data_IF_661506953473
#
_entry.id   IF_661506953473
#
_cell.length_a   1.000
_cell.length_b   1.000
_cell.length_c   1.000
_cell.angle_alpha   90.00
_cell.angle_beta   90.00
_cell.angle_gamma   90.00
#
_symmetry.space_group_name_H-M   'P 1'
#
loop_
_entity.id
_entity.type
_entity.pdbx_description
1 polymer ?
#
# COMPACT_ATOMS: atom_id res chain seq x y z
N UNK A 1 10.32 12.80 0.97
CA UNK A 1 10.02 11.50 1.56
C UNK A 1 8.97 11.00 1.39
N UNK A 2 8.74 9.83 0.81
CA UNK A 2 7.33 9.20 0.62
C UNK A 2 6.97 9.13 1.92
N UNK A 3 5.50 9.85 2.07
CA UNK A 3 5.02 9.43 3.31
C UNK A 3 3.17 9.10 2.86
N UNK A 4 3.54 8.02 3.35
CA UNK A 4 1.86 7.35 3.67
C UNK A 4 1.10 7.67 4.69
N UNK A 5 -0.05 8.17 4.90
CA UNK A 5 -0.60 8.82 6.21
C UNK A 5 -1.80 7.91 6.16
N UNK A 6 -2.13 7.49 7.51
CA UNK A 6 -3.69 7.23 7.96
C UNK A 6 -4.13 5.83 7.12
N UNK A 7 -3.24 5.06 6.79
CA UNK A 7 -3.27 3.79 5.81
C UNK A 7 -4.35 2.94 7.15
N UNK A 8 -5.87 2.69 5.35
CA UNK A 8 -6.87 1.99 6.09
C UNK A 8 -6.99 0.65 4.83
N UNK A 9 -7.80 0.20 5.35
CA UNK A 9 -8.82 -1.05 4.24
C UNK A 9 -9.15 -0.50 3.54
N UNK A 10 -8.67 -0.75 2.56
CA UNK A 10 -10.37 -0.35 1.49
C UNK A 10 -10.84 -1.86 0.12
N UNK A 11 -12.00 -1.28 -0.39
CA UNK A 11 -11.89 -2.84 -1.07
C UNK A 11 -11.64 -2.54 -2.75
N UNK A 12 -11.40 -3.41 -3.38
CA UNK A 12 -10.60 -3.79 -4.54
C UNK A 12 -10.75 -2.55 -5.69
N UNK A 13 -10.41 -1.84 -6.39
CA UNK A 13 -10.46 -0.68 -7.05
C UNK A 13 -9.71 -1.44 -8.54
N UNK A 14 -9.13 -2.14 -8.87
CA UNK A 14 -9.69 -2.61 -10.70
C UNK A 14 -10.09 -4.49 -10.42
N UNK A 15 -10.24 -4.77 -11.73
CA UNK A 15 -11.03 -6.00 -11.78
C UNK A 15 -9.32 -6.90 -11.14
N UNK A 16 -8.33 -6.55 -11.30
CA UNK A 16 -7.38 -7.66 -11.04
C UNK A 16 -7.36 -7.42 -9.36
N UNK A 17 -7.64 -6.73 -8.80
CA UNK A 17 -7.56 -6.61 -7.52
C UNK A 17 -8.91 -7.28 -6.88
N UNK A 18 -9.58 -7.13 -7.42
CA UNK A 18 -10.87 -8.17 -7.23
C UNK A 18 -10.61 -9.73 -7.35
N UNK A 19 -10.09 -10.24 -8.84
CA UNK A 19 -9.52 -11.46 -8.89
C UNK A 19 -8.80 -11.76 -7.83
N UNK A 20 -7.72 -11.24 -7.08
CA UNK A 20 -6.63 -11.32 -6.33
C UNK A 20 -7.40 -11.71 -4.86
N UNK A 21 -8.24 -10.50 -4.68
CA UNK A 21 -9.38 -10.68 -3.37
C UNK A 21 -9.83 -12.07 -3.42
N UNK A 22 -10.51 -12.64 -4.18
CA UNK A 22 -11.13 -13.59 -4.73
C UNK A 22 -10.29 -14.72 -4.32
N UNK A 23 -8.86 -14.75 -4.81
CA UNK A 23 -8.39 -15.72 -4.97
C UNK A 23 -7.86 -15.74 -4.07
N UNK A 24 -6.91 -15.11 -2.98
CA UNK A 24 -6.03 -15.24 -1.68
C UNK A 24 -6.45 -14.65 -0.56
N UNK A 25 -7.73 -14.22 -0.70
CA UNK A 25 -8.29 -12.79 0.41
C UNK A 25 -7.39 -11.82 0.51
N UNK A 26 -6.85 -11.19 -0.08
CA UNK A 26 -5.89 -10.16 -0.17
C UNK A 26 -6.88 -8.84 0.62
N UNK A 27 -6.37 -8.22 1.75
CA UNK A 27 -6.95 -7.31 1.59
C UNK A 27 -5.61 -5.87 1.32
N UNK A 28 -6.55 -5.11 0.83
CA UNK A 28 -6.21 -3.89 -0.04
C UNK A 28 -6.28 -2.80 0.97
N UNK A 29 -4.83 -2.14 1.43
CA UNK A 29 -4.40 -1.17 1.70
C UNK A 29 -3.87 0.49 1.11
N UNK A 30 -4.95 1.26 1.27
CA UNK A 30 -5.03 2.50 0.79
C UNK A 30 -4.67 3.71 1.93
N UNK A 31 -4.08 4.78 1.27
CA UNK A 31 -3.45 5.93 2.20
C UNK A 31 -4.57 7.00 2.18
N UNK A 32 -4.88 8.05 2.71
CA UNK A 32 -5.28 9.07 2.76
C UNK A 32 -5.77 9.74 1.50
N UNK A 33 -4.89 9.46 0.62
CA UNK A 33 -4.56 10.48 -0.72
C UNK A 33 -5.00 9.40 -1.51
N UNK A 34 -5.07 8.13 -1.39
CA UNK A 34 -6.21 6.91 -2.17
C UNK A 34 -4.60 6.19 -2.86
N UNK A 35 -3.65 6.46 -2.53
CA UNK A 35 -2.89 5.21 -2.97
C UNK A 35 -2.50 4.35 -2.70
N UNK A 36 -2.65 3.15 -2.99
CA UNK A 36 -1.95 1.83 -2.66
C UNK A 36 -1.01 1.36 -1.76
N UNK A 37 -0.64 1.00 -0.78
CA UNK A 37 -0.08 0.83 0.03
C UNK A 37 1.51 -0.32 -1.08
N UNK A 38 0.96 -1.32 -1.71
CA UNK A 38 1.17 -2.70 -2.16
C UNK A 38 2.43 -2.18 -3.96
N UNK A 39 1.50 -0.98 -4.21
CA UNK A 39 2.41 -0.44 -5.12
C UNK A 39 3.37 0.49 -4.96
N UNK A 40 2.78 1.62 -3.98
CA UNK A 40 4.20 2.38 -3.24
C UNK A 40 5.20 1.48 -2.97
N UNK A 41 5.29 0.68 -2.13
CA UNK A 41 6.59 -0.25 -1.68
C UNK A 41 7.58 0.25 -2.49
N UNK A 42 7.30 -0.02 -4.02
CA UNK A 42 8.88 -0.12 -4.63
C UNK A 42 9.25 1.42 -4.97
N UNK A 43 8.63 2.51 -4.49
CA UNK A 43 9.40 3.63 -4.39
C UNK A 43 9.72 4.14 -2.87
N UNK A 44 10.35 3.37 -2.39
CA UNK A 44 10.78 3.39 -0.73
C UNK A 44 11.76 3.14 -0.97
N UNK A 45 12.14 3.77 -0.67
CA UNK A 45 14.23 3.89 -0.57
C UNK A 45 14.91 2.89 -0.08
N UNK A 46 15.28 1.66 -0.41
CA UNK A 46 16.07 0.58 -0.15
C UNK A 46 17.12 0.74 1.23
N UNK A 47 17.32 2.12 1.67
CA UNK A 47 17.77 1.94 2.83
C UNK A 47 17.24 3.47 3.14
N UNK A 48 16.03 3.13 3.88
CA UNK A 48 15.81 4.10 5.42
C UNK A 48 15.78 3.83 6.65
N UNK A 49 16.94 3.64 7.02
CA UNK A 49 17.74 3.70 8.41
C UNK A 49 17.95 5.34 8.75
N UNK A 50 17.22 6.46 9.55
CA UNK A 50 17.69 7.68 9.37
C UNK A 50 18.04 6.60 10.71
N UNK A 51 19.22 6.97 11.57
CA UNK A 51 19.61 6.74 12.48
C UNK A 51 18.99 7.50 13.56
N UNK A 52 18.19 6.60 14.50
CA UNK A 52 17.40 7.68 15.69
C UNK A 52 18.34 7.07 16.98
N UNK A 53 19.69 8.58 16.76
CA UNK A 53 20.91 8.58 17.98
C UNK A 53 20.91 9.99 17.58
#
# INVERSE_FOLDING_TARGET
MMHLKNITAGNPKTKEQYQLTKQFNIKWLYSEDGKNWYEEQKNFPARHFENGL
#
